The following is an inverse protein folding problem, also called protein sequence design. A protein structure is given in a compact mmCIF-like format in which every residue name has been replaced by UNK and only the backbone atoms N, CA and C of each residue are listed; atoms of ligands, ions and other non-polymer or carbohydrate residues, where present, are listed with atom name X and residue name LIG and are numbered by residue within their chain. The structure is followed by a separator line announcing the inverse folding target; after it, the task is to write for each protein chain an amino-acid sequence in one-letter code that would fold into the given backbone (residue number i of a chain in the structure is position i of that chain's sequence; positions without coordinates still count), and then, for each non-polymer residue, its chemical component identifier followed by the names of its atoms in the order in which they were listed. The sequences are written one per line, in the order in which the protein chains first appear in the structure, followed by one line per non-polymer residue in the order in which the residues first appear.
data_IF_573309383152
#
_entry.id   IF_573309383152
#
_cell.length_a   1.000
_cell.length_b   1.000
_cell.length_c   1.000
_cell.angle_alpha   90.00
_cell.angle_beta   90.00
_cell.angle_gamma   90.00
#
_symmetry.space_group_name_H-M   'P 1'
#
loop_
_entity.id
_entity.type
_entity.pdbx_description
1 polymer ?
#
# COMPACT_ATOMS: atom_id res chain seq x y z
N UNK A 1 -2.82 9.59 4.51
CA UNK A 1 -2.08 8.70 5.45
C UNK A 1 -2.81 7.37 5.58
N UNK A 2 -3.30 6.85 4.46
CA UNK A 2 -4.03 5.58 4.46
C UNK A 2 -3.72 4.79 3.20
N UNK A 3 -4.11 5.32 2.05
CA UNK A 3 -3.85 4.63 0.80
C UNK A 3 -2.39 4.18 0.76
N UNK A 4 -1.50 5.02 1.28
CA UNK A 4 -0.09 4.68 1.31
C UNK A 4 0.09 3.25 1.81
N UNK A 5 -0.65 2.91 2.86
CA UNK A 5 -0.59 1.58 3.42
C UNK A 5 -1.04 0.56 2.38
N UNK A 6 -2.08 0.92 1.63
CA UNK A 6 -2.62 0.07 0.58
C UNK A 6 -1.59 -0.10 -0.52
N UNK A 7 -0.74 0.91 -0.65
CA UNK A 7 0.32 0.88 -1.65
C UNK A 7 1.44 -0.01 -1.15
N UNK A 8 1.59 -0.06 0.17
CA UNK A 8 2.60 -0.91 0.76
C UNK A 8 2.12 -2.34 0.70
N UNK A 9 0.81 -2.51 0.83
CA UNK A 9 0.21 -3.80 0.74
C UNK A 9 0.48 -4.36 -0.63
N UNK A 10 0.64 -3.44 -1.56
CA UNK A 10 0.92 -3.79 -2.95
C UNK A 10 2.37 -4.19 -3.10
N UNK A 11 3.24 -3.50 -2.37
CA UNK A 11 4.66 -3.81 -2.41
C UNK A 11 4.92 -5.09 -1.63
N UNK A 12 3.94 -5.46 -0.81
CA UNK A 12 4.05 -6.67 0.00
C UNK A 12 3.83 -7.90 -0.87
N UNK A 13 2.99 -7.76 -1.90
CA UNK A 13 2.72 -8.86 -2.81
C UNK A 13 2.85 -8.41 -4.26
N UNK A 14 3.45 -7.28 -4.52
#
# INVERSE_FOLDING_TARGET
GLFDIIKKIAESFX
#
